data_IF_049490045287
#
_entry.id   IF_049490045287
#
_cell.length_a   1.000
_cell.length_b   1.000
_cell.length_c   1.000
_cell.angle_alpha   90.00
_cell.angle_beta   90.00
_cell.angle_gamma   90.00
#
_symmetry.space_group_name_H-M   'P 1'
#
loop_
_entity.id
_entity.type
_entity.pdbx_description
1 polymer ?
#
# COMPACT_ATOMS: atom_id res chain seq x y z
N UNK A 1 16.16 92.38 -2.69
CA UNK A 1 15.25 92.75 -3.01
C UNK A 1 14.18 91.42 -3.83
N UNK A 2 13.51 90.93 -3.72
CA UNK A 2 11.91 90.89 -3.45
C UNK A 2 11.30 90.50 -4.88
N UNK A 3 10.78 89.46 -5.68
CA UNK A 3 9.38 89.13 -4.65
C UNK A 3 9.29 87.75 -5.96
N UNK A 4 9.02 86.31 -5.62
CA UNK A 4 7.50 85.70 -5.16
C UNK A 4 7.03 85.06 -6.31
N UNK A 5 6.28 83.70 -6.07
CA UNK A 5 5.03 83.23 -6.97
C UNK A 5 5.80 81.74 -7.75
N UNK A 6 5.40 80.56 -7.19
CA UNK A 6 5.30 79.37 -7.62
C UNK A 6 4.77 79.06 -9.06
N UNK A 7 5.57 78.36 -9.49
CA UNK A 7 4.75 77.14 -10.59
C UNK A 7 5.10 75.75 -10.07
N UNK A 8 4.13 75.09 -9.41
CA UNK A 8 4.11 73.76 -9.43
C UNK A 8 4.56 72.77 -10.43
N UNK A 9 5.33 72.47 -11.10
CA UNK A 9 6.02 71.24 -12.23
C UNK A 9 5.59 70.43 -11.40
N UNK A 10 4.61 69.36 -11.46
CA UNK A 10 4.55 68.03 -10.93
C UNK A 10 6.04 67.08 -11.93
N UNK A 11 6.81 66.94 -11.51
CA UNK A 11 8.10 66.01 -11.73
C UNK A 11 7.31 64.86 -11.40
N UNK A 12 7.29 64.15 -12.25
CA UNK A 12 6.50 62.51 -12.71
C UNK A 12 7.96 61.90 -12.37
N UNK A 13 8.33 61.44 -11.15
CA UNK A 13 9.10 59.99 -10.83
C UNK A 13 9.00 59.18 -11.56
N UNK A 14 9.86 58.81 -12.62
CA UNK A 14 10.27 57.81 -12.99
C UNK A 14 10.79 56.58 -12.41
N UNK A 15 9.98 56.14 -11.37
CA UNK A 15 10.47 55.18 -10.55
C UNK A 15 10.82 54.24 -11.01
N UNK A 16 11.95 54.13 -10.77
CA UNK A 16 12.74 52.39 -11.30
C UNK A 16 12.21 52.02 -9.81
N UNK A 17 11.18 50.65 -9.52
CA UNK A 17 10.75 50.13 -8.40
C UNK A 17 10.91 48.59 -9.24
N UNK A 18 11.58 48.10 -9.44
CA UNK A 18 11.66 46.88 -9.27
C UNK A 18 10.48 45.76 -8.23
N UNK A 19 9.47 46.00 -8.80
CA UNK A 19 8.03 44.99 -8.31
C UNK A 19 8.42 43.72 -8.70
N UNK A 20 9.21 43.14 -8.27
CA UNK A 20 9.27 41.97 -8.30
C UNK A 20 8.29 41.22 -7.28
N UNK A 21 7.16 41.48 -7.89
CA UNK A 21 6.01 40.97 -6.73
C UNK A 21 5.31 39.39 -7.11
N UNK A 22 5.84 38.58 -6.60
CA UNK A 22 4.93 37.64 -6.76
C UNK A 22 3.15 37.58 -6.36
N UNK A 23 2.81 37.65 -7.51
CA UNK A 23 1.13 38.11 -7.40
C UNK A 23 0.75 36.91 -6.56
N UNK A 24 -0.35 37.17 -5.72
CA UNK A 24 -1.19 36.79 -5.02
C UNK A 24 -1.96 35.62 -5.99
N UNK A 25 -1.96 36.16 -7.35
CA UNK A 25 -2.67 35.00 -7.94
C UNK A 25 -1.92 33.63 -8.14
N UNK A 26 -0.81 33.93 -8.44
CA UNK A 26 -0.07 32.42 -8.54
C UNK A 26 -0.16 31.66 -7.23
N UNK A 27 -0.48 31.82 -6.78
CA UNK A 27 -0.92 31.09 -5.16
C UNK A 27 -2.67 30.03 -5.46
N UNK A 28 -3.58 30.44 -5.98
CA UNK A 28 -4.71 30.26 -6.39
C UNK A 28 -4.93 29.44 -7.81
N UNK A 29 -3.45 28.97 -8.56
CA UNK A 29 -3.51 27.75 -9.37
C UNK A 29 -2.84 26.24 -8.71
N UNK A 30 -2.42 26.24 -7.43
CA UNK A 30 -2.16 25.04 -7.06
C UNK A 30 -3.48 24.35 -6.04
N UNK A 31 -4.74 24.99 -6.11
CA UNK A 31 -5.46 24.73 -5.23
C UNK A 31 -6.42 23.78 -5.91
N UNK A 32 -6.76 24.14 -7.18
CA UNK A 32 -7.07 23.26 -7.89
C UNK A 32 -7.72 21.96 -8.83
N UNK A 33 -6.22 21.26 -7.99
CA UNK A 33 -6.11 20.00 -8.38
C UNK A 33 -6.48 18.91 -6.98
N UNK A 34 -6.97 19.47 -6.09
CA UNK A 34 -7.39 18.70 -4.66
C UNK A 34 -8.89 18.92 -4.61
N UNK A 35 -10.07 18.78 -5.98
CA UNK A 35 -11.25 18.88 -5.57
C UNK A 35 -11.20 17.32 -7.17
N UNK A 36 -10.94 16.45 -6.63
CA UNK A 36 -11.88 15.25 -7.49
C UNK A 36 -11.75 13.98 -6.88
N UNK A 37 -12.47 13.69 -5.97
CA UNK A 37 -12.80 13.19 -4.78
C UNK A 37 -12.74 11.64 -4.79
N UNK A 38 -12.03 10.81 -5.66
CA UNK A 38 -11.76 9.60 -6.11
C UNK A 38 -10.26 8.89 -6.57
N UNK A 39 -9.39 10.18 -7.53
CA UNK A 39 -8.71 9.11 -7.63
C UNK A 39 -7.18 9.52 -7.07
N UNK A 40 -7.93 10.36 -6.11
CA UNK A 40 -6.17 11.56 -5.64
C UNK A 40 -5.34 10.75 -4.31
N UNK A 41 -6.01 10.26 -4.04
CA UNK A 41 -5.49 9.20 -2.68
C UNK A 41 -4.25 7.89 -3.08
N UNK A 42 -4.56 7.53 -4.43
CA UNK A 42 -3.95 6.30 -4.61
C UNK A 42 -2.22 6.93 -5.15
N UNK A 43 -2.32 7.78 -5.74
CA UNK A 43 -0.93 8.74 -6.05
C UNK A 43 -0.51 9.05 -4.96
N UNK A 44 -1.23 9.43 -4.18
CA UNK A 44 -0.30 10.33 -2.86
C UNK A 44 0.46 9.32 -1.94
N UNK A 45 -0.22 7.85 -2.18
CA UNK A 45 0.70 6.86 -1.50
C UNK A 45 1.77 6.26 -2.01
N UNK A 46 1.14 6.32 -3.42
CA UNK A 46 2.23 5.72 -4.26
C UNK A 46 3.54 6.54 -4.55
N UNK A 47 3.53 8.33 -4.30
CA UNK A 47 4.73 9.06 -4.42
C UNK A 47 5.13 9.06 -2.30
N UNK A 48 4.77 8.32 -1.65
CA UNK A 48 4.95 7.79 -0.29
C UNK A 48 4.58 9.86 0.33
N UNK A 49 4.01 10.13 -0.05
CA UNK A 49 3.07 11.65 0.56
C UNK A 49 1.81 10.84 1.81
N UNK A 50 1.55 11.48 3.34
CA UNK A 50 0.60 11.13 4.02
C UNK A 50 -0.25 11.78 3.54
N UNK A 51 -1.21 10.68 3.46
CA UNK A 51 -2.99 11.25 3.21
C UNK A 51 -3.09 11.79 4.38
N UNK A 52 -3.14 11.52 5.62
CA UNK A 52 -3.63 12.56 6.93
C UNK A 52 -2.43 12.28 8.19
N UNK A 53 -1.97 13.44 8.75
CA UNK A 53 -0.97 13.68 9.61
C UNK A 53 -0.60 12.19 10.20
N UNK A 54 -1.65 11.43 10.97
CA UNK A 54 -1.40 9.90 11.64
C UNK A 54 -1.98 8.89 10.69
N UNK A 55 -1.59 7.73 10.33
CA UNK A 55 -2.49 6.69 10.17
C UNK A 55 -1.76 5.89 9.31
N UNK A 56 -2.52 4.33 8.69
CA UNK A 56 -1.20 3.33 7.64
C UNK A 56 -2.30 3.38 5.80
N UNK A 57 -1.48 3.60 5.48
CA UNK A 57 -2.25 3.78 4.14
C UNK A 57 -1.35 2.58 2.95
N UNK A 58 -1.88 1.87 1.79
CA UNK A 58 -1.38 0.83 1.15
C UNK A 58 -0.51 1.70 0.61
N UNK A 59 0.86 1.41 0.20
CA UNK A 59 1.55 1.85 -0.60
C UNK A 59 2.54 1.28 -2.46
N UNK A 60 2.10 2.03 -3.09
CA UNK A 60 2.58 1.29 -4.71
C UNK A 60 1.79 0.71 -4.91
N UNK A 61 2.41 -0.52 -5.54
CA UNK A 61 1.83 -1.86 -6.43
C UNK A 61 2.42 -3.06 -5.23
N UNK A 62 3.05 -2.74 -4.27
CA UNK A 62 3.33 -4.09 -3.23
C UNK A 62 1.95 -4.09 -2.23
N UNK A 63 1.78 -5.18 -2.38
CA UNK A 63 0.30 -5.91 -1.79
C UNK A 63 0.82 -5.69 0.64
N UNK A 64 1.66 -6.00 0.58
CA UNK A 64 2.38 -6.49 1.72
C UNK A 64 3.01 -5.22 2.60
N UNK A 65 3.34 -3.74 1.68
CA UNK A 65 3.85 -2.65 1.73
C UNK A 65 2.70 -1.51 1.88
N UNK A 66 2.70 -0.68 3.24
CA UNK A 66 2.39 0.21 3.66
C UNK A 66 2.95 1.50 4.09
N UNK A 67 2.55 2.63 4.15
CA UNK A 67 3.14 3.98 4.45
C UNK A 67 2.67 4.10 6.08
N UNK A 68 3.33 4.05 6.92
CA UNK A 68 3.14 4.53 8.64
C UNK A 68 3.33 6.28 8.12
N UNK A 69 2.21 7.15 8.76
CA UNK A 69 2.16 8.25 9.17
C UNK A 69 2.03 8.81 10.47
N UNK A 70 3.05 9.54 10.88
CA UNK A 70 3.10 10.12 12.16
C UNK A 70 3.62 11.71 12.38
N UNK A 71 2.33 12.12 12.72
CA UNK A 71 2.45 13.64 12.89
C UNK A 71 2.47 14.27 11.06
N UNK A 72 2.23 13.44 9.92
CA UNK A 72 2.05 13.85 8.91
C UNK A 72 4.28 13.34 8.06
N UNK A 73 4.81 12.15 8.73
CA UNK A 73 5.84 12.75 9.06
C UNK A 73 5.42 10.47 8.42
N UNK A 74 5.93 10.58 6.71
CA UNK A 74 6.00 9.40 6.30
C UNK A 74 6.71 8.39 6.27
N UNK A 75 6.44 7.27 6.67
CA UNK A 75 7.83 5.86 6.89
C UNK A 75 7.58 4.03 6.12
N UNK A 76 8.03 4.15 5.26
CA UNK A 76 7.43 3.33 4.24
C UNK A 76 7.86 1.91 5.28
N UNK A 77 7.03 0.97 5.50
CA UNK A 77 6.72 -0.50 6.20
C UNK A 77 6.92 -1.69 4.82
N UNK A 78 7.02 -2.56 5.41
CA UNK A 78 6.81 -4.23 4.83
C UNK A 78 5.83 -4.82 5.78
N UNK A 79 5.26 -5.08 5.68
CA UNK A 79 4.74 -6.70 6.44
C UNK A 79 5.70 -7.54 6.72
N UNK A 80 5.71 -8.52 7.75
CA UNK A 80 6.40 -9.27 8.15
C UNK A 80 6.75 -10.49 6.63
N UNK A 81 8.03 -11.04 5.72
CA UNK A 81 7.39 -12.15 4.97
C UNK A 81 6.23 -13.22 4.41
N UNK A 82 5.24 -12.79 3.69
CA UNK A 82 4.20 -14.12 3.74
C UNK A 82 2.79 -13.49 4.75
N UNK A 83 2.73 -12.51 5.46
CA UNK A 83 1.81 -11.69 5.70
C UNK A 83 1.78 -9.97 4.65
N UNK A 84 0.25 -9.53 4.83
CA UNK A 84 -0.30 -8.45 3.56
C UNK A 84 -0.50 -7.30 4.69
N UNK A 85 -0.61 -6.18 3.65
CA UNK A 85 -1.37 -5.42 4.29
C UNK A 85 -2.74 -5.14 4.82
N UNK A 86 -3.66 -4.73 5.01
CA UNK A 86 -5.32 -4.54 5.65
C UNK A 86 -5.31 -3.15 5.59
N UNK A 87 -5.73 -2.64 5.11
CA UNK A 87 -6.11 -1.11 4.96
C UNK A 87 -7.60 -1.01 6.16
N UNK A 88 -7.98 -2.37 6.58
CA UNK A 88 -9.32 -2.12 7.66
C UNK A 88 -8.71 -2.66 8.85
N UNK A 89 -7.63 -2.83 9.29
CA UNK A 89 -6.67 -2.91 10.56
C UNK A 89 -6.94 -1.41 11.18
N UNK A 90 -7.41 -1.22 12.65
CA UNK A 90 -7.37 0.02 13.31
C UNK A 90 -5.96 0.50 13.32
N UNK A 91 -6.09 2.02 13.98
CA UNK A 91 -4.45 2.02 13.77
C UNK A 91 -4.11 2.03 15.09
N UNK A 92 -5.13 0.76 16.38
CA UNK A 92 -4.54 0.21 17.13
C UNK A 92 -3.90 -1.24 17.51
N UNK A 93 -4.49 -1.81 16.27
CA UNK A 93 -4.49 -2.84 16.16
C UNK A 93 -2.76 -3.16 15.08
N UNK A 94 -2.64 -4.82 14.94
CA UNK A 94 -1.86 -4.94 14.03
C UNK A 94 -2.02 -4.76 12.74
N UNK A 95 -1.26 -4.44 11.85
CA UNK A 95 -1.82 -3.83 10.24
C UNK A 95 -1.60 -5.24 9.18
N UNK A 96 -0.90 -6.12 9.45
CA UNK A 96 -0.57 -7.64 8.93
C UNK A 96 -1.52 -8.63 9.09
N UNK A 97 -2.20 -8.93 7.99
CA UNK A 97 -3.33 -9.86 7.95
C UNK A 97 -2.63 -11.42 7.11
N UNK A 98 -2.90 -12.83 7.13
CA UNK A 98 -3.21 -13.52 6.23
C UNK A 98 -3.59 -13.36 4.83
N UNK A 99 -3.28 -13.41 3.85
CA UNK A 99 -3.47 -13.30 2.27
C UNK A 99 -5.26 -13.65 2.03
N UNK A 100 -5.59 -14.82 2.33
CA UNK A 100 -6.95 -14.52 2.43
C UNK A 100 -8.22 -13.72 3.01
N UNK A 101 -7.43 -13.21 4.14
CA UNK A 101 -8.27 -12.04 4.81
C UNK A 101 -8.00 -10.81 4.10
N UNK A 102 -7.30 -10.48 3.44
CA UNK A 102 -6.94 -9.24 2.98
C UNK A 102 -7.33 -8.84 1.41
N UNK A 103 -7.69 -7.63 1.23
CA UNK A 103 -8.47 -7.16 0.08
C UNK A 103 -6.99 -6.39 -0.52
N UNK A 104 -6.18 -6.95 -1.43
CA UNK A 104 -5.10 -5.84 -2.22
C UNK A 104 -5.52 -4.74 -2.73
N UNK A 105 -6.93 -4.62 -2.83
CA UNK A 105 -7.23 -3.48 -4.45
C UNK A 105 -6.28 -3.45 -5.50
N UNK A 106 -5.96 -4.49 -5.92
CA UNK A 106 -5.32 -4.49 -6.99
C UNK A 106 -4.19 -4.32 -7.30
N UNK A 107 -3.03 -4.17 -5.95
CA UNK A 107 -1.89 -4.58 -5.98
C UNK A 107 -1.44 -5.90 -5.80
N UNK A 108 -0.31 -6.03 -6.63
CA UNK A 108 -0.09 -7.19 -7.18
C UNK A 108 1.21 -7.92 -6.72
N UNK A 109 2.17 -7.19 -6.32
CA UNK A 109 3.34 -7.34 -6.00
C UNK A 109 3.99 -7.64 -4.43
N UNK A 110 4.65 -7.91 -4.44
CA UNK A 110 5.09 -8.57 -2.84
C UNK A 110 6.74 -8.46 -2.83
N UNK A 111 7.14 -8.71 -1.53
CA UNK A 111 8.79 -8.64 -1.34
C UNK A 111 9.33 -9.91 -1.96
N UNK A 112 10.67 -9.79 -1.47
CA UNK A 112 11.18 -11.05 -2.39
C UNK A 112 11.06 -12.37 -1.04
N UNK A 113 10.73 -13.53 -1.15
CA UNK A 113 10.94 -14.90 0.05
C UNK A 113 11.60 -14.71 0.31
N UNK A 114 11.73 -14.65 2.07
CA UNK A 114 12.35 -14.77 2.66
C UNK A 114 12.34 -16.52 3.69
N UNK A 115 12.91 -17.30 2.54
CA UNK A 115 12.93 -18.42 2.85
C UNK A 115 13.60 -19.14 4.06
N UNK A 116 13.04 -20.56 5.03
CA UNK A 116 13.95 -20.73 5.53
C UNK A 116 14.19 -22.53 4.93
N UNK A 117 14.61 -23.38 6.00
CA UNK A 117 14.94 -24.50 6.10
C UNK A 117 13.41 -25.40 5.73
N UNK A 118 12.11 -24.89 6.51
CA UNK A 118 10.98 -25.73 6.39
C UNK A 118 10.11 -24.90 5.50
N UNK A 119 9.93 -23.39 5.23
CA UNK A 119 9.13 -22.75 5.01
C UNK A 119 9.75 -21.70 3.79
N UNK A 120 8.92 -21.53 2.76
CA UNK A 120 9.10 -20.95 1.37
C UNK A 120 8.71 -19.26 1.94
N UNK A 121 8.02 -19.22 2.96
CA UNK A 121 8.35 -17.49 3.51
C UNK A 121 8.01 -17.58 5.22
N UNK A 122 8.92 -16.75 5.51
CA UNK A 122 8.47 -16.38 6.99
C UNK A 122 7.30 -17.06 8.08
N UNK A 123 6.45 -16.47 7.02
CA UNK A 123 4.54 -16.49 7.61
C UNK A 123 3.78 -16.99 6.89
N UNK A 124 2.98 -18.07 6.63
CA UNK A 124 2.11 -18.62 5.76
C UNK A 124 1.37 -19.81 6.04
N UNK A 125 0.48 -20.52 5.02
CA UNK A 125 0.28 -22.05 5.15
C UNK A 125 0.64 -22.51 4.06
N UNK A 126 1.19 -23.48 4.27
CA UNK A 126 1.86 -24.50 2.60
C UNK A 126 1.54 -25.79 2.84
N UNK A 127 0.63 -26.64 1.16
CA UNK A 127 0.43 -27.57 1.54
C UNK A 127 1.75 -28.44 1.22
N UNK A 128 2.00 -29.62 2.51
CA UNK A 128 2.88 -30.79 2.25
C UNK A 128 2.07 -31.74 1.54
N UNK A 129 3.02 -32.59 0.83
CA UNK A 129 3.20 -34.20 0.22
C UNK A 129 2.58 -33.64 -1.31
N UNK A 130 2.41 -34.84 -1.97
CA UNK A 130 1.79 -35.36 -3.38
C UNK A 130 -0.19 -35.22 -3.07
N UNK A 131 -0.46 -35.90 -4.42
CA UNK A 131 -1.61 -35.57 -4.27
C UNK A 131 -2.09 -36.62 -3.51
N UNK A 132 -1.54 -37.77 -3.21
CA UNK A 132 -2.03 -38.84 -2.31
C UNK A 132 -2.08 -38.61 -1.09
N UNK A 133 -1.15 -37.78 -0.28
CA UNK A 133 -1.19 -36.92 1.04
C UNK A 133 -1.52 -35.24 1.23
N UNK A 134 -2.69 -34.79 0.14
CA UNK A 134 -3.68 -33.74 0.16
C UNK A 134 -3.74 -32.84 1.87
N UNK A 135 -4.08 -34.12 2.70
CA UNK A 135 -4.61 -33.40 4.44
C UNK A 135 -3.82 -32.78 4.79
N UNK A 136 -2.26 -33.39 4.04
CA UNK A 136 -0.93 -32.68 5.40
C UNK A 136 -0.75 -30.94 5.10
N UNK A 137 -0.21 -30.11 5.90
CA UNK A 137 -0.18 -28.49 5.74
C UNK A 137 1.08 -28.53 6.71
N UNK A 138 1.82 -27.09 6.27
CA UNK A 138 2.63 -26.27 7.26
C UNK A 138 1.72 -25.41 7.50
N UNK A 139 1.83 -24.80 8.59
CA UNK A 139 2.00 -23.41 9.16
C UNK A 139 3.40 -22.71 9.74
N UNK A 140 3.51 -21.60 8.98
CA UNK A 140 5.18 -21.45 9.27
C UNK A 140 4.73 -20.27 9.78
N UNK A 141 5.47 -19.77 11.14
CA UNK A 141 5.49 -19.26 12.01
C UNK A 141 7.19 -18.42 11.98
N UNK A 142 7.25 -17.12 11.46
CA UNK A 142 8.65 -16.99 11.87
C UNK A 142 10.29 -17.15 11.39
N UNK A 143 9.78 -18.44 10.19
CA UNK A 143 10.07 -19.62 9.59
C UNK A 143 10.25 -20.88 10.32
N UNK A 144 9.70 -21.15 11.22
CA UNK A 144 9.41 -22.38 11.95
C UNK A 144 8.25 -23.00 11.20
N UNK A 145 8.40 -24.15 10.30
CA UNK A 145 7.35 -24.90 10.32
C UNK A 145 6.87 -25.88 11.00
N UNK A 146 5.48 -25.76 11.43
CA UNK A 146 4.87 -26.91 12.13
C UNK A 146 3.71 -27.56 11.33
N UNK A 147 3.84 -29.19 11.19
CA UNK A 147 3.30 -29.87 10.15
C UNK A 147 1.59 -29.98 10.83
N UNK A 148 0.82 -29.96 10.39
CA UNK A 148 -0.72 -30.46 10.46
C UNK A 148 -1.28 -31.24 9.87
N UNK A 149 -1.96 -32.13 9.84
CA UNK A 149 -3.25 -32.87 8.94
C UNK A 149 -4.48 -32.10 9.55
N UNK A 150 -5.19 -32.12 8.25
CA UNK A 150 -6.51 -31.99 8.00
C UNK A 150 -7.58 -33.28 8.96
N UNK A 151 -8.71 -32.87 8.80
CA UNK A 151 -9.83 -34.11 9.47
C UNK A 151 -9.44 -34.98 8.52
N UNK A 152 -10.18 -35.85 8.47
CA UNK A 152 -10.12 -37.32 7.59
C UNK A 152 -11.21 -36.74 6.45
N UNK A 153 -10.52 -37.02 5.39
CA UNK A 153 -11.06 -36.75 4.29
C UNK A 153 -11.18 -35.60 3.66
N UNK A 154 -10.68 -34.29 4.84
CA UNK A 154 -10.39 -33.32 3.96
C UNK A 154 -8.93 -32.72 3.51
N UNK A 155 -9.19 -31.75 2.12
CA UNK A 155 -7.59 -31.66 1.44
C UNK A 155 -7.13 -30.38 2.17
N UNK A 156 -6.24 -29.96 1.86
CA UNK A 156 -5.72 -28.42 2.57
C UNK A 156 -5.92 -27.68 1.02
N UNK A 157 -6.17 -26.37 1.69
CA UNK A 157 -6.94 -25.74 0.32
C UNK A 157 -5.98 -23.97 0.53
N UNK A 158 -4.82 -24.22 -0.03
CA UNK A 158 -3.51 -23.28 0.24
C UNK A 158 -4.57 -21.94 -0.42
N UNK A 159 -5.28 -21.63 -1.50
CA UNK A 159 -5.95 -20.25 -1.67
C UNK A 159 -6.96 -19.53 -0.46
N UNK A 160 -7.57 -21.09 0.26
CA UNK A 160 -8.58 -20.55 1.41
C UNK A 160 -7.82 -20.33 2.93
N UNK A 161 -6.58 -20.89 2.80
CA UNK A 161 -5.54 -21.86 3.90
C UNK A 161 -7.01 -22.32 5.06
N UNK A 162 -7.37 -23.50 4.72
CA UNK A 162 -8.54 -24.28 5.08
C UNK A 162 -8.45 -25.48 4.77
N UNK A 163 -8.75 -26.22 5.29
CA UNK A 163 -8.92 -27.61 5.14
C UNK A 163 -10.52 -28.08 4.59
N UNK A 164 -10.44 -28.58 3.45
CA UNK A 164 -11.49 -28.30 2.33
C UNK A 164 -12.44 -29.57 1.74
N UNK A 165 -13.54 -29.90 1.28
CA UNK A 165 -13.29 -31.07 0.70
C UNK A 165 -12.35 -31.53 -0.51
N UNK A 166 -11.91 -32.47 -0.91
CA UNK A 166 -11.33 -32.61 -2.16
C UNK A 166 -11.90 -32.02 -3.79
N UNK A 167 -12.21 -31.20 -4.18
CA UNK A 167 -12.20 -30.73 -5.26
C UNK A 167 -13.31 -29.42 -5.33
N UNK A 168 -13.30 -28.71 -4.20
CA UNK A 168 -13.75 -27.40 -3.82
C UNK A 168 -12.72 -26.26 -3.78
N UNK A 169 -11.51 -26.62 -3.85
CA UNK A 169 -10.45 -25.51 -3.80
C UNK A 169 -9.29 -26.14 -4.77
N UNK A 170 -10.11 -25.53 -6.02
CA UNK A 170 -8.83 -25.42 -7.20
C UNK A 170 -7.66 -26.42 -7.64
N UNK A 171 -7.78 -27.95 -7.53
CA UNK A 171 -7.36 -28.72 -7.95
C UNK A 171 -7.10 -28.59 -9.57
N UNK A 172 -6.83 -27.64 -9.99
CA UNK A 172 -6.02 -27.97 -11.65
C UNK A 172 -4.83 -29.00 -11.13
N UNK A 173 -5.62 -30.00 -11.71
CA UNK A 173 -5.01 -30.93 -12.63
C UNK A 173 -3.77 -30.78 -13.24
N UNK A 174 -2.79 -30.25 -12.79
CA UNK A 174 -1.46 -30.13 -13.94
C UNK A 174 -1.89 -31.24 -14.81
N UNK A 175 -2.31 -30.66 -16.13
CA UNK A 175 -2.96 -31.87 -17.29
C UNK A 175 -4.32 -31.85 -17.75
N UNK A 176 -5.46 -30.72 -16.52
CA UNK A 176 -6.74 -30.79 -17.77
C UNK A 176 -7.08 -29.01 -18.11
N UNK A 177 -5.88 -28.94 -19.28
CA UNK A 177 -6.35 -28.28 -20.00
C UNK A 177 -6.09 -28.37 -21.52
N UNK A 178 -7.49 -29.08 -21.71
CA UNK A 178 -7.12 -28.97 -23.42
C UNK A 178 -7.66 -27.84 -23.34
N UNK A 179 -6.96 -27.36 -24.44
CA UNK A 179 -7.04 -25.89 -25.72
C UNK A 179 -8.29 -26.06 -26.18
N UNK A 180 -9.37 -25.13 -25.76
CA UNK A 180 -10.63 -24.73 -26.89
C UNK A 180 -10.49 -23.34 -26.44
#
# INVERSE_FOLDING_TARGET
MFRVLVVVAVIAATSVIYAGGVTRRTVMRQRQYLDNDGYHRDVATSIGVCPERNGRYPMGNQCDKYLQCENGVPTEKLCPDGLFFSSKSSIFSYPCQYPPQVDCEGRTQLQPPQSSRDCPRQFGYFRLGDETKCGQFLNCVNGIGYKFDCPEGLAFNELTFRCDWAGSGGYVRRGSIPWI
#
